data_IF_298246908771
#
_entry.id   IF_298246908771
#
_cell.length_a   1.000
_cell.length_b   1.000
_cell.length_c   1.000
_cell.angle_alpha   90.00
_cell.angle_beta   90.00
_cell.angle_gamma   90.00
#
_symmetry.space_group_name_H-M   'P 1'
#
loop_
_entity.id
_entity.type
_entity.pdbx_description
1 polymer ?
#
# COMPACT_ATOMS: atom_id res chain seq x y z
N UNK A 1 2.97 -9.99 -11.52
CA UNK A 1 2.58 -8.53 -11.19
C UNK A 1 0.79 -8.46 -10.70
N UNK A 2 -0.01 -9.16 -11.39
CA UNK A 2 -1.11 -9.01 -10.84
C UNK A 2 -1.33 -9.37 -9.34
N UNK A 3 -1.00 -10.63 -8.77
CA UNK A 3 -0.81 -10.51 -7.41
C UNK A 3 -0.65 -9.95 -6.16
N UNK A 4 0.47 -9.64 -6.40
CA UNK A 4 1.21 -8.13 -5.63
C UNK A 4 0.29 -7.03 -5.74
N UNK A 5 0.02 -6.79 -7.05
CA UNK A 5 -0.56 -5.35 -7.20
C UNK A 5 -2.31 -5.42 -6.58
N UNK A 6 -3.23 -6.64 -6.58
CA UNK A 6 -4.08 -6.73 -6.46
C UNK A 6 -4.59 -6.99 -4.98
N UNK A 7 -3.00 -7.11 -4.28
CA UNK A 7 -2.81 -7.07 -2.38
C UNK A 7 -2.66 -5.81 -2.24
N UNK A 8 -1.35 -4.76 -2.51
CA UNK A 8 -1.18 -3.80 -2.20
C UNK A 8 -2.72 -2.99 -2.17
N UNK A 9 -3.08 -2.93 -3.20
CA UNK A 9 -4.08 -2.13 -3.41
C UNK A 9 -5.63 -2.20 -2.43
N UNK A 10 -6.06 -3.68 -2.42
CA UNK A 10 -6.38 -4.13 -1.04
C UNK A 10 -6.40 -3.66 0.38
N UNK A 11 -4.80 -3.60 0.38
CA UNK A 11 -4.40 -3.20 1.45
C UNK A 11 -4.62 -1.68 1.79
N UNK A 12 -3.95 -0.63 0.71
CA UNK A 12 -4.65 0.43 0.78
C UNK A 12 -5.95 1.02 0.96
N UNK A 13 -7.24 0.19 0.34
CA UNK A 13 -8.12 0.31 0.24
C UNK A 13 -8.72 -0.10 1.94
N UNK A 14 -8.32 -0.86 2.01
CA UNK A 14 -8.38 -0.87 4.13
C UNK A 14 -8.02 -0.27 4.66
N UNK A 15 -6.95 0.29 4.67
CA UNK A 15 -6.64 1.21 5.16
C UNK A 15 -7.48 2.89 5.05
N UNK A 16 -7.95 2.46 4.03
CA UNK A 16 -8.64 3.87 3.59
C UNK A 16 -10.12 3.55 4.47
N UNK A 17 -10.84 3.13 4.01
CA UNK A 17 -12.30 2.40 4.60
C UNK A 17 -12.54 2.26 6.23
N UNK A 18 -11.13 1.18 6.93
CA UNK A 18 -11.05 0.94 8.24
C UNK A 18 -10.91 1.98 9.19
N UNK A 19 -9.42 2.46 9.07
CA UNK A 19 -8.17 2.73 9.41
C UNK A 19 -7.78 4.08 9.37
N UNK A 20 -8.32 4.76 8.59
CA UNK A 20 -8.12 6.55 8.18
C UNK A 20 -8.08 6.98 9.54
N UNK A 21 -8.49 7.06 10.67
CA UNK A 21 -8.29 7.54 11.85
C UNK A 21 -7.79 6.53 13.06
N UNK A 22 -7.30 5.53 12.34
CA UNK A 22 -6.95 4.61 13.36
C UNK A 22 -5.22 3.75 12.60
N UNK A 23 -4.55 4.59 12.06
CA UNK A 23 -3.23 4.42 11.45
C UNK A 23 -1.99 3.35 11.75
N UNK A 24 -2.26 3.83 13.51
CA UNK A 24 -1.38 3.33 14.12
C UNK A 24 -1.38 1.84 14.31
N UNK A 25 -3.00 1.53 14.49
CA UNK A 25 -3.45 0.04 14.77
C UNK A 25 -3.10 -0.96 12.99
N UNK A 26 -3.30 -0.60 11.99
CA UNK A 26 -2.88 -0.85 11.17
C UNK A 26 -1.78 -1.06 10.80
N UNK A 27 -0.86 -0.06 11.10
CA UNK A 27 0.99 -0.29 10.98
C UNK A 27 0.57 -1.54 11.92
N UNK A 28 0.48 -1.79 13.21
CA UNK A 28 0.35 -3.11 13.99
C UNK A 28 0.10 -3.82 13.29
N UNK A 29 -0.98 -4.29 12.48
CA UNK A 29 -1.14 -5.40 11.90
C UNK A 29 -0.32 -5.81 11.04
N UNK A 30 0.27 -5.22 9.98
CA UNK A 30 0.48 -4.86 8.47
C UNK A 30 2.26 -4.47 8.45
N UNK A 31 3.02 -4.12 9.68
CA UNK A 31 4.02 -3.97 9.85
C UNK A 31 5.57 -5.22 8.92
N UNK A 32 5.24 -6.00 9.47
CA UNK A 32 5.57 -7.57 9.07
C UNK A 32 5.10 -7.85 7.59
N UNK A 33 4.09 -7.39 6.69
CA UNK A 33 3.41 -7.71 5.86
C UNK A 33 4.22 -7.43 4.60
N UNK A 34 4.92 -8.11 3.09
CA UNK A 34 5.88 -8.35 2.50
C UNK A 34 5.90 -7.01 1.56
N UNK A 35 4.62 -6.33 1.70
CA UNK A 35 3.93 -5.58 0.87
C UNK A 35 3.77 -3.92 1.81
N UNK A 36 4.48 -3.95 2.62
CA UNK A 36 3.88 -3.06 3.92
C UNK A 36 4.53 -1.68 3.29
N UNK A 37 5.67 -1.55 3.32
CA UNK A 37 6.99 -0.18 2.88
C UNK A 37 6.28 0.00 1.57
N UNK A 38 5.71 -0.39 0.58
CA UNK A 38 4.94 0.09 -0.81
C UNK A 38 3.60 0.73 -0.36
N UNK A 39 3.12 0.01 0.58
CA UNK A 39 1.50 0.97 0.96
C UNK A 39 1.43 2.04 1.39
N UNK A 40 2.51 1.59 2.73
CA UNK A 40 3.05 3.15 3.67
C UNK A 40 3.51 4.06 2.57
N UNK A 41 4.44 4.11 1.60
CA UNK A 41 4.74 4.80 0.43
C UNK A 41 3.50 5.37 -0.23
N UNK A 42 2.34 4.51 -0.59
CA UNK A 42 1.34 5.25 -1.43
C UNK A 42 0.48 6.32 -0.70
N UNK A 43 0.88 6.23 1.06
CA UNK A 43 0.23 6.84 1.69
C UNK A 43 0.10 8.37 1.23
N UNK A 44 1.46 9.17 0.70
CA UNK A 44 2.01 10.13 0.16
C UNK A 44 0.99 10.29 -1.08
N UNK A 45 0.17 9.72 -1.77
CA UNK A 45 -0.47 10.27 -2.68
C UNK A 45 -1.55 9.79 -2.16
N UNK A 46 -2.85 10.90 -3.05
CA UNK A 46 -4.32 10.99 -2.59
C UNK A 46 -4.98 9.35 -3.14
N UNK A 47 -5.81 9.04 -2.81
CA UNK A 47 -6.72 7.68 -3.00
C UNK A 47 -7.14 7.50 -4.25
N UNK A 48 -7.33 8.92 -4.67
CA UNK A 48 -8.19 8.44 -6.30
C UNK A 48 -6.58 8.31 -6.96
N UNK A 49 -5.35 8.55 -6.81
CA UNK A 49 -4.39 8.49 -7.32
C UNK A 49 -3.34 6.85 -7.81
N UNK A 50 -3.67 5.90 -6.60
CA UNK A 50 -3.45 5.02 -6.33
C UNK A 50 -3.67 3.90 -6.87
N UNK A 51 -4.62 3.87 -8.39
CA UNK A 51 -5.14 2.77 -9.56
C UNK A 51 -3.37 3.11 -10.28
N UNK A 52 -3.28 4.30 -10.12
CA UNK A 52 -2.23 4.67 -11.09
C UNK A 52 -0.31 4.27 -10.52
N UNK A 53 -0.57 4.50 -9.38
CA UNK A 53 0.60 4.77 -8.53
C UNK A 53 1.51 4.12 -8.04
N UNK A 54 0.42 3.16 -7.32
CA UNK A 54 1.09 1.49 -7.00
C UNK A 54 1.57 0.68 -7.77
N UNK A 55 0.96 0.27 -8.96
CA UNK A 55 2.09 -0.07 -10.14
C UNK A 55 3.52 0.35 -10.19
N UNK A 56 3.47 1.61 -10.21
CA UNK A 56 4.71 2.28 -10.17
C UNK A 56 6.03 2.20 -8.86
N UNK A 57 5.04 2.30 -8.07
CA UNK A 57 5.85 2.08 -6.83
C UNK A 57 6.35 0.70 -6.72
N UNK A 58 5.73 -0.57 -6.73
CA UNK A 58 5.78 -1.99 -6.89
C UNK A 58 6.84 -2.06 -7.65
N UNK A 59 6.92 -1.50 -8.70
CA UNK A 59 8.11 -1.64 -10.04
C UNK A 59 9.53 -1.08 -9.75
N UNK A 60 9.36 -0.13 -8.69
CA UNK A 60 10.37 0.93 -8.25
C UNK A 60 10.82 0.23 -7.27
N UNK A 61 9.88 -0.84 -6.25
CA UNK A 61 10.53 -1.14 -5.25
C UNK A 61 11.23 -2.84 -5.75
N UNK A 62 10.92 -3.21 -6.73
CA UNK A 62 11.82 -4.54 -7.57
C UNK A 62 13.46 -4.18 -8.26
N UNK A 63 13.10 -2.56 -8.87
CA UNK A 63 14.40 -2.27 -9.31
C UNK A 63 15.51 -1.96 -8.30
N UNK A 64 14.90 -1.75 -6.87
CA UNK A 64 15.52 -1.25 -6.20
C UNK A 64 16.61 -3.29 -4.91
N UNK A 65 16.16 -3.92 -5.00
CA UNK A 65 15.91 -4.93 -5.13
C UNK A 65 17.29 -5.78 -5.91
#
# INVERSE_FOLDING_TARGET
MDKRLKTALRLRFEYYNLYEKKEEKWHEKYNQHSLYAIVVKSFDYDFKEIGEMMPKLLKQNEENL
#
